data_IF_351151322150
#
_entry.id   IF_351151322150
#
_cell.length_a   1.000
_cell.length_b   1.000
_cell.length_c   1.000
_cell.angle_alpha   90.00
_cell.angle_beta   90.00
_cell.angle_gamma   90.00
#
_symmetry.space_group_name_H-M   'P 1'
#
loop_
_entity.id
_entity.type
_entity.pdbx_description
1 polymer ?
#
# COMPACT_ATOMS: atom_id res chain seq x y z
N UNK A 1 34.39 -68.63 -31.48
CA UNK A 1 32.87 -67.66 -31.46
C UNK A 1 32.91 -68.03 -29.72
N UNK A 2 32.62 -66.96 -29.65
CA UNK A 2 31.98 -66.16 -28.37
C UNK A 2 31.50 -64.71 -28.39
N UNK A 3 30.49 -64.76 -27.77
CA UNK A 3 29.60 -63.10 -27.51
C UNK A 3 29.21 -62.53 -28.23
N UNK A 4 28.38 -62.90 -28.33
CA UNK A 4 26.97 -61.60 -28.93
C UNK A 4 26.31 -61.28 -27.49
N UNK A 5 26.05 -60.13 -27.15
CA UNK A 5 25.39 -59.58 -26.44
C UNK A 5 25.86 -58.37 -25.98
N UNK A 6 26.03 -56.82 -26.88
CA UNK A 6 26.34 -56.00 -26.18
C UNK A 6 25.25 -55.08 -26.36
N UNK A 7 24.02 -54.88 -24.81
CA UNK A 7 23.22 -53.53 -24.86
C UNK A 7 23.22 -52.24 -25.63
N UNK A 8 22.09 -52.54 -26.42
CA UNK A 8 21.63 -51.59 -27.00
C UNK A 8 20.93 -50.97 -26.21
N UNK A 9 21.65 -49.71 -25.47
CA UNK A 9 20.98 -48.83 -24.49
C UNK A 9 20.13 -47.59 -25.45
N UNK A 10 19.20 -47.74 -25.99
CA UNK A 10 18.29 -46.50 -26.06
C UNK A 10 18.84 -45.38 -25.79
N UNK A 11 18.99 -44.26 -26.29
CA UNK A 11 18.83 -43.19 -25.33
C UNK A 11 17.91 -42.28 -24.92
N UNK A 12 18.29 -41.39 -23.89
CA UNK A 12 16.93 -41.25 -22.82
C UNK A 12 15.85 -40.32 -23.35
N UNK A 13 15.95 -40.24 -24.54
CA UNK A 13 15.14 -39.37 -25.29
C UNK A 13 14.07 -40.27 -26.55
N UNK A 14 14.72 -41.84 -26.53
CA UNK A 14 14.15 -42.41 -27.20
C UNK A 14 12.79 -43.24 -26.28
N UNK A 15 13.27 -43.28 -25.34
CA UNK A 15 12.08 -43.76 -24.22
C UNK A 15 11.00 -42.85 -23.98
N UNK A 16 10.23 -43.08 -24.61
CA UNK A 16 8.32 -42.38 -24.69
C UNK A 16 8.72 -41.37 -23.10
N UNK A 17 7.92 -40.52 -24.10
CA UNK A 17 7.70 -39.22 -22.47
C UNK A 17 6.99 -39.63 -21.08
N UNK A 18 7.66 -39.51 -20.54
CA UNK A 18 7.13 -40.18 -19.05
C UNK A 18 6.73 -38.85 -18.19
N UNK A 19 5.43 -39.05 -18.40
CA UNK A 19 4.81 -38.20 -17.13
C UNK A 19 5.20 -37.47 -16.05
N UNK A 20 5.86 -36.50 -16.20
CA UNK A 20 6.66 -36.18 -14.34
C UNK A 20 5.35 -36.21 -13.54
N UNK A 21 4.44 -36.09 -13.78
CA UNK A 21 2.56 -36.00 -13.25
C UNK A 21 2.74 -37.84 -12.55
N UNK A 22 3.73 -38.68 -12.89
CA UNK A 22 3.16 -39.83 -12.14
C UNK A 22 4.17 -40.13 -10.73
N UNK A 23 5.08 -39.21 -11.12
CA UNK A 23 6.30 -39.10 -9.59
C UNK A 23 5.27 -38.02 -8.58
N UNK A 24 4.59 -37.45 -8.49
CA UNK A 24 3.60 -36.77 -7.54
C UNK A 24 2.97 -38.01 -6.84
N UNK A 25 3.38 -38.62 -6.00
CA UNK A 25 2.75 -39.05 -4.76
C UNK A 25 1.72 -38.01 -4.09
N UNK A 26 0.38 -38.47 -4.40
CA UNK A 26 -0.27 -38.42 -3.21
C UNK A 26 -0.14 -38.97 -1.65
N UNK A 27 -0.22 -37.94 -0.76
CA UNK A 27 -0.31 -38.54 0.58
C UNK A 27 -1.39 -39.47 0.76
N UNK A 28 -1.49 -40.23 2.05
CA UNK A 28 -2.29 -41.02 2.34
C UNK A 28 -4.01 -41.21 2.36
N UNK A 29 -4.07 -40.14 2.66
CA UNK A 29 -5.37 -39.05 2.04
C UNK A 29 -5.49 -38.47 0.38
N UNK A 30 -5.03 -38.68 -0.17
CA UNK A 30 -5.58 -38.48 -1.95
C UNK A 30 -5.08 -37.25 -1.87
N UNK A 31 -4.62 -35.96 -1.23
CA UNK A 31 -4.51 -34.59 -1.52
C UNK A 31 -3.80 -34.11 -1.50
N UNK A 32 -2.93 -33.65 -2.35
CA UNK A 32 -1.74 -32.67 -2.66
C UNK A 32 -1.79 -31.23 -2.09
N UNK A 33 -2.96 -30.75 -1.86
CA UNK A 33 -3.15 -29.07 -1.41
C UNK A 33 -3.02 -28.66 -0.30
N UNK A 34 -2.56 -29.85 0.82
CA UNK A 34 -2.88 -29.51 2.56
C UNK A 34 -1.70 -28.68 2.69
N UNK A 35 -0.39 -29.09 2.45
CA UNK A 35 0.84 -28.46 2.77
C UNK A 35 0.92 -27.23 2.27
N UNK A 36 0.84 -26.87 0.97
CA UNK A 36 0.71 -25.66 0.40
C UNK A 36 -0.13 -24.54 1.26
N UNK A 37 -1.57 -24.59 1.83
CA UNK A 37 -1.94 -23.90 2.18
C UNK A 37 -1.80 -23.76 3.87
N UNK A 38 -0.79 -24.73 4.61
CA UNK A 38 0.18 -24.33 5.68
C UNK A 38 1.26 -23.74 5.55
N UNK A 39 2.40 -23.59 4.80
CA UNK A 39 3.53 -22.98 3.98
C UNK A 39 2.79 -21.90 3.85
N UNK A 40 1.97 -21.00 3.30
CA UNK A 40 1.08 -19.50 2.96
C UNK A 40 0.72 -19.08 4.17
N UNK A 41 -0.18 -20.31 5.35
CA UNK A 41 -0.86 -20.02 6.46
C UNK A 41 0.36 -19.14 7.53
N UNK A 42 1.56 -19.73 7.40
CA UNK A 42 2.71 -19.53 8.27
C UNK A 42 3.70 -18.23 7.60
N UNK A 43 3.25 -17.93 6.45
CA UNK A 43 3.89 -16.82 5.68
C UNK A 43 3.03 -15.53 6.13
N UNK A 44 2.26 -15.62 6.26
CA UNK A 44 0.96 -14.63 6.62
C UNK A 44 1.14 -14.25 7.93
N UNK A 45 1.17 -15.34 8.94
CA UNK A 45 1.40 -15.07 10.12
C UNK A 45 3.07 -14.29 10.62
N UNK A 46 3.68 -14.72 10.20
CA UNK A 46 5.32 -14.10 10.05
C UNK A 46 5.37 -12.43 9.69
N UNK A 47 4.49 -12.27 8.59
CA UNK A 47 4.67 -10.71 8.11
C UNK A 47 3.23 -10.56 8.82
N UNK A 48 2.75 -11.12 9.94
CA UNK A 48 1.70 -10.07 10.97
C UNK A 48 2.62 -9.95 12.14
N UNK A 49 3.24 -11.01 13.03
CA UNK A 49 4.27 -10.66 13.86
C UNK A 49 5.50 -9.82 13.52
N UNK A 50 6.34 -9.53 12.28
CA UNK A 50 6.52 -8.75 11.84
C UNK A 50 6.45 -7.02 11.98
N UNK A 51 5.46 -6.89 12.22
CA UNK A 51 4.64 -5.49 12.08
C UNK A 51 4.45 -5.49 13.13
N UNK A 52 4.65 -5.60 14.79
CA UNK A 52 4.62 -4.95 15.86
C UNK A 52 5.55 -4.19 16.70
N UNK A 53 5.26 -3.02 17.01
CA UNK A 53 6.19 -2.58 17.82
C UNK A 53 7.45 -1.47 16.63
N UNK A 54 7.43 -1.35 15.44
CA UNK A 54 8.22 -0.74 14.46
C UNK A 54 7.41 0.27 14.06
N UNK A 55 8.62 1.26 14.11
CA UNK A 55 7.99 2.96 13.41
C UNK A 55 7.44 3.16 12.57
N UNK A 56 6.09 3.41 11.68
CA UNK A 56 5.93 3.34 10.48
C UNK A 56 5.51 4.43 10.14
N UNK A 57 6.17 4.82 8.31
CA UNK A 57 5.83 6.66 7.81
C UNK A 57 4.71 6.54 7.32
N UNK A 58 3.75 6.98 8.44
CA UNK A 58 2.47 7.78 8.17
C UNK A 58 2.57 8.42 6.99
N UNK A 59 2.76 9.50 6.58
CA UNK A 59 2.84 10.25 5.16
C UNK A 59 3.83 9.55 4.34
N UNK A 60 3.47 9.45 3.20
CA UNK A 60 3.49 8.42 2.31
C UNK A 60 3.58 9.44 0.76
N UNK A 61 4.74 9.48 0.04
CA UNK A 61 4.71 9.76 -0.82
C UNK A 61 5.59 8.88 -2.49
N UNK A 62 4.36 8.21 -3.07
CA UNK A 62 5.52 7.01 -3.91
C UNK A 62 4.86 7.85 -5.09
N UNK A 63 6.15 7.71 -6.02
CA UNK A 63 5.80 7.89 -7.29
C UNK A 63 6.37 6.12 -7.77
N UNK A 64 5.03 5.87 -8.98
CA UNK A 64 5.22 4.77 -9.56
C UNK A 64 5.72 5.27 -10.79
N UNK A 65 6.70 4.54 -11.52
CA UNK A 65 7.56 4.23 -12.91
C UNK A 65 7.09 3.09 -13.51
N UNK A 66 6.06 3.17 -14.66
CA UNK A 66 5.40 2.01 -15.29
C UNK A 66 6.32 2.18 -16.69
N UNK A 67 6.58 0.57 -16.66
CA UNK A 67 7.67 0.17 -18.33
C UNK A 67 6.25 0.24 -19.22
N UNK A 68 6.83 1.52 -20.55
CA UNK A 68 5.60 1.23 -21.79
C UNK A 68 6.24 0.91 -23.32
N UNK A 69 7.49 0.39 -22.61
CA UNK A 69 8.43 -0.46 -24.12
C UNK A 69 7.64 -1.88 -24.37
N UNK A 70 8.21 -1.57 -25.78
CA UNK A 70 8.02 -2.84 -26.44
C UNK A 70 7.93 -4.35 -26.04
N UNK A 71 8.96 -4.56 -24.84
CA UNK A 71 8.84 -5.52 -23.95
C UNK A 71 7.66 -5.80 -23.13
N UNK A 72 6.47 -4.85 -23.05
CA UNK A 72 5.03 -4.95 -22.45
C UNK A 72 4.53 -5.80 -23.47
N UNK A 73 4.73 -5.67 -24.86
CA UNK A 73 3.50 -6.70 -25.80
C UNK A 73 3.87 -8.01 -25.51
N UNK A 74 4.60 -8.37 -25.10
CA UNK A 74 4.79 -10.01 -24.78
C UNK A 74 3.46 -10.30 -23.99
N UNK A 75 3.24 -11.95 -24.26
CA UNK A 75 1.87 -12.49 -24.02
C UNK A 75 2.04 -13.08 -22.75
N UNK A 76 3.47 -12.73 -22.11
CA UNK A 76 3.67 -13.71 -20.87
C UNK A 76 2.74 -14.00 -19.89
N UNK A 77 2.34 -13.19 -20.01
CA UNK A 77 0.88 -12.51 -18.55
C UNK A 77 -0.43 -12.13 -19.43
N UNK A 78 -1.39 -12.56 -19.33
CA UNK A 78 -2.53 -13.00 -20.27
C UNK A 78 -3.34 -11.45 -20.21
N UNK A 79 -3.68 -10.72 -20.96
CA UNK A 79 -3.79 -11.02 -22.73
C UNK A 79 -2.29 -10.76 -23.10
N UNK A 80 -1.64 -9.57 -22.69
CA UNK A 80 0.01 -8.71 -22.47
C UNK A 80 0.53 -8.31 -21.18
N UNK A 81 1.54 -8.74 -21.18
CA UNK A 81 2.58 -7.61 -19.79
C UNK A 81 1.92 -6.39 -19.23
N UNK A 82 1.39 -5.32 -20.35
CA UNK A 82 1.11 -4.42 -20.13
C UNK A 82 -0.59 -4.18 -19.63
N UNK A 83 -1.55 -5.03 -20.52
CA UNK A 83 -2.92 -5.24 -20.11
C UNK A 83 -2.73 -5.72 -18.85
N UNK A 84 -2.20 -6.61 -18.36
CA UNK A 84 -2.33 -7.06 -16.98
C UNK A 84 -1.79 -6.33 -16.33
N UNK A 85 -0.73 -5.31 -16.31
CA UNK A 85 0.14 -4.64 -15.73
C UNK A 85 -0.76 -3.46 -14.98
N UNK A 86 -1.31 -3.09 -15.98
CA UNK A 86 -2.82 -1.80 -15.73
C UNK A 86 -3.79 -1.82 -15.05
N UNK A 87 -4.54 -3.47 -15.35
CA UNK A 87 -5.60 -3.63 -14.71
C UNK A 87 -5.17 -4.10 -13.14
N UNK A 88 -3.76 -4.73 -12.67
CA UNK A 88 -3.75 -4.96 -11.54
C UNK A 88 -2.85 -3.27 -11.08
N UNK A 89 -2.36 -2.27 -11.39
CA UNK A 89 -2.19 -1.24 -11.45
C UNK A 89 -3.47 -0.32 -10.66
N UNK A 90 -4.38 -0.39 -11.57
CA UNK A 90 -5.71 -0.07 -11.44
C UNK A 90 -6.84 -0.45 -9.68
N UNK A 91 -5.98 -1.54 -9.27
CA UNK A 91 -6.45 -1.86 -8.20
C UNK A 91 -5.55 -2.07 -7.08
N UNK A 92 -4.55 -1.63 -7.35
CA UNK A 92 -3.35 -1.39 -6.36
C UNK A 92 -3.52 0.31 -6.15
N UNK A 93 -4.09 1.26 -6.89
CA UNK A 93 -4.11 2.35 -6.43
C UNK A 93 -5.51 2.33 -5.74
N UNK A 94 -6.44 1.99 -5.80
CA UNK A 94 -7.67 2.11 -5.24
C UNK A 94 -7.16 1.67 -3.70
N UNK A 95 -6.93 0.33 -3.46
CA UNK A 95 -6.28 -0.18 -2.40
C UNK A 95 -5.60 0.66 -1.53
N UNK A 96 -4.29 0.98 -2.14
CA UNK A 96 -3.51 2.17 -1.64
C UNK A 96 -3.98 3.39 -1.20
N UNK A 97 -5.16 3.80 -1.84
CA UNK A 97 -5.85 5.04 -1.04
C UNK A 97 -7.06 5.02 -0.25
N UNK A 98 -7.15 3.61 -0.43
CA UNK A 98 -8.12 3.16 0.59
C UNK A 98 -7.51 2.72 1.90
N UNK A 99 -6.35 2.10 1.87
CA UNK A 99 -5.53 1.91 3.45
C UNK A 99 -5.25 3.17 4.10
N UNK A 100 -4.98 4.10 3.47
CA UNK A 100 -4.51 5.88 3.93
C UNK A 100 -5.11 6.66 2.57
N UNK A 101 -5.86 7.26 2.79
CA UNK A 101 -6.01 8.40 2.51
C UNK A 101 -5.34 9.67 2.25
N UNK A 102 -4.38 9.99 3.13
CA UNK A 102 -3.27 11.07 3.71
C UNK A 102 -2.20 10.58 2.29
N UNK A 103 -1.66 9.46 1.75
CA UNK A 103 -1.06 9.07 0.52
C UNK A 103 -1.09 10.19 -0.42
N UNK A 104 -0.28 10.44 -1.22
CA UNK A 104 -0.10 10.98 -2.42
C UNK A 104 0.78 10.02 -3.66
N UNK A 105 0.20 9.81 -4.96
CA UNK A 105 0.88 8.94 -5.20
C UNK A 105 1.02 9.72 -6.57
N UNK A 106 2.08 9.35 -7.65
CA UNK A 106 2.47 10.27 -8.79
C UNK A 106 2.57 8.72 -9.93
N UNK A 107 2.36 9.38 -11.02
CA UNK A 107 2.70 8.16 -12.39
C UNK A 107 3.35 8.58 -13.23
N UNK A 108 5.21 7.83 -13.41
CA UNK A 108 5.64 8.15 -14.72
C UNK A 108 5.59 7.59 -15.67
N UNK A 109 5.74 7.58 -16.73
CA UNK A 109 5.54 6.08 -17.84
C UNK A 109 6.97 6.24 -18.63
N UNK A 110 7.67 5.16 -18.66
CA UNK A 110 8.90 5.38 -19.44
C UNK A 110 8.56 4.55 -20.89
N UNK A 111 8.86 5.10 -22.28
CA UNK A 111 9.01 5.07 -23.29
C UNK A 111 9.68 5.96 -24.52
N UNK A 112 10.04 4.33 -25.04
CA UNK A 112 11.19 5.46 -26.73
C UNK A 112 12.07 6.56 -26.29
N UNK A 113 12.68 5.49 -24.97
CA UNK A 113 13.69 6.02 -24.34
C UNK A 113 13.80 7.18 -23.41
N UNK A 114 12.21 7.56 -23.11
CA UNK A 114 11.86 9.01 -22.50
C UNK A 114 11.19 8.50 -21.34
N UNK A 115 11.72 9.40 -20.02
CA UNK A 115 10.24 9.82 -19.64
C UNK A 115 9.25 10.55 -19.07
N UNK A 116 8.19 10.30 -19.54
CA UNK A 116 6.97 10.77 -19.00
C UNK A 116 6.03 10.66 -17.98
N UNK A 117 5.57 12.00 -17.11
CA UNK A 117 4.67 11.79 -16.26
C UNK A 117 3.89 12.44 -16.60
N UNK A 118 2.88 10.97 -16.19
CA UNK A 118 1.50 10.90 -16.66
C UNK A 118 1.16 11.57 -15.31
N UNK A 119 1.07 11.59 -14.86
CA UNK A 119 0.01 12.64 -13.15
C UNK A 119 1.14 13.17 -12.45
N UNK A 120 0.78 14.20 -11.77
CA UNK A 120 1.52 14.74 -10.67
C UNK A 120 1.34 14.28 -9.44
N UNK A 121 2.23 14.10 -8.69
CA UNK A 121 2.16 13.80 -7.55
C UNK A 121 0.53 14.28 -6.33
N UNK A 122 -0.22 13.67 -5.97
CA UNK A 122 -1.69 14.03 -5.76
C UNK A 122 -2.41 12.69 -5.04
N UNK A 123 -2.89 13.23 -4.24
CA UNK A 123 -4.35 12.58 -3.77
C UNK A 123 -5.60 11.87 -4.16
N UNK A 124 -6.36 12.54 -5.59
CA UNK A 124 -6.94 12.13 -5.94
C UNK A 124 -6.89 10.49 -6.67
N UNK A 125 -7.35 9.78 -6.72
CA UNK A 125 -7.46 8.05 -7.08
C UNK A 125 -7.94 8.40 -8.45
N UNK A 126 -9.07 9.16 -8.71
CA UNK A 126 -9.71 8.98 -9.77
C UNK A 126 -8.90 9.71 -10.92
N UNK A 127 -8.58 10.26 -10.84
CA UNK A 127 -7.52 11.66 -12.00
C UNK A 127 -6.26 10.91 -12.11
N UNK A 128 -5.52 9.98 -11.47
CA UNK A 128 -4.77 8.88 -12.08
C UNK A 128 -5.51 7.40 -12.55
N UNK A 129 -6.37 7.37 -12.30
CA UNK A 129 -7.65 6.34 -13.22
C UNK A 129 -8.02 6.40 -14.21
N UNK A 130 -8.29 8.10 -14.71
CA UNK A 130 -8.82 8.05 -15.51
C UNK A 130 -7.45 8.16 -16.42
N UNK A 131 -6.29 9.03 -16.38
CA UNK A 131 -5.11 9.36 -16.90
C UNK A 131 -4.44 7.90 -17.70
N UNK A 132 -4.68 7.30 -16.61
CA UNK A 132 -3.96 5.55 -16.73
C UNK A 132 -5.31 4.74 -18.54
N UNK A 133 -6.41 5.41 -17.83
CA UNK A 133 -7.78 5.13 -19.10
C UNK A 133 -7.65 5.12 -20.38
N UNK A 134 -7.18 6.57 -20.03
CA UNK A 134 -7.10 7.52 -21.23
C UNK A 134 -5.81 7.00 -22.35
N UNK A 135 -4.43 7.01 -21.46
CA UNK A 135 -3.58 7.07 -22.42
C UNK A 135 -3.32 5.70 -22.48
N UNK A 136 -3.13 5.17 -21.86
CA UNK A 136 -2.78 3.27 -21.70
C UNK A 136 -3.49 2.57 -22.09
N UNK A 137 -4.85 2.71 -22.28
CA UNK A 137 -5.53 1.54 -23.12
C UNK A 137 -5.35 1.45 -24.42
N UNK A 138 -4.46 2.37 -25.28
CA UNK A 138 -4.33 1.86 -26.10
C UNK A 138 -3.12 0.67 -26.14
N UNK A 139 -3.77 -0.43 -26.82
CA UNK A 139 -2.67 -1.56 -26.95
C UNK A 139 -1.09 -1.14 -27.82
N UNK A 140 -1.03 -0.22 -28.52
CA UNK A 140 -0.37 0.15 -29.84
C UNK A 140 0.59 1.31 -28.51
N UNK A 141 -0.02 1.97 -27.25
CA UNK A 141 0.92 2.83 -26.59
C UNK A 141 2.34 2.04 -26.44
N UNK A 142 2.49 0.91 -26.37
CA UNK A 142 3.93 0.27 -25.58
C UNK A 142 4.84 0.60 -26.88
N UNK A 143 6.14 1.12 -26.96
CA UNK A 143 6.79 1.56 -28.10
C UNK A 143 8.08 1.72 -27.86
N UNK A 144 9.20 1.29 -28.59
CA UNK A 144 10.76 1.44 -27.91
C UNK A 144 10.99 0.87 -26.81
N UNK A 145 11.91 1.42 -26.70
CA UNK A 145 12.82 1.17 -24.91
C UNK A 145 12.74 1.62 -24.21
N UNK A 146 12.97 1.51 -23.06
CA UNK A 146 12.80 2.23 -21.59
C UNK A 146 13.95 2.89 -21.31
N UNK A 147 14.15 4.04 -20.43
CA UNK A 147 14.97 4.47 -20.00
C UNK A 147 14.31 5.04 -18.26
N UNK A 148 15.43 4.12 -18.01
CA UNK A 148 15.34 4.11 -15.95
C UNK A 148 16.05 5.25 -15.64
N UNK A 149 17.15 6.08 -16.12
CA UNK A 149 17.91 7.09 -16.07
C UNK A 149 16.77 8.55 -16.13
N UNK A 150 16.48 8.58 -17.08
CA UNK A 150 15.56 9.70 -16.63
C UNK A 150 13.89 9.90 -16.03
N UNK A 151 13.44 8.95 -16.07
CA UNK A 151 12.35 8.70 -14.53
C UNK A 151 12.84 8.81 -13.58
N UNK A 152 13.90 7.74 -12.78
CA UNK A 152 14.76 8.35 -11.85
C UNK A 152 14.83 10.08 -11.26
N UNK A 153 15.66 10.76 -12.35
CA UNK A 153 16.02 11.91 -12.33
C UNK A 153 14.43 12.70 -12.07
N UNK A 154 13.72 12.64 -13.12
CA UNK A 154 12.01 13.45 -12.83
C UNK A 154 11.63 12.98 -11.47
N UNK A 155 11.75 11.16 -11.48
CA UNK A 155 11.42 11.36 -10.04
C UNK A 155 11.79 12.06 -8.78
N UNK A 156 13.49 12.06 -8.69
CA UNK A 156 13.78 12.53 -7.72
C UNK A 156 13.83 14.38 -7.78
N UNK A 157 13.51 15.18 -8.95
CA UNK A 157 13.26 16.53 -9.82
C UNK A 157 11.58 16.96 -8.30
N UNK A 158 11.01 15.57 -8.72
CA UNK A 158 9.73 16.13 -7.61
C UNK A 158 10.02 16.27 -6.28
N UNK A 159 10.44 15.03 -5.87
CA UNK A 159 10.52 14.52 -4.35
C UNK A 159 11.43 15.36 -3.49
N UNK A 160 12.70 16.09 -4.07
CA UNK A 160 13.65 16.16 -3.37
C UNK A 160 13.14 17.44 -2.76
N UNK A 161 11.83 18.35 -2.71
CA UNK A 161 11.78 19.40 -2.20
C UNK A 161 10.77 19.07 -1.06
N UNK A 162 9.89 17.83 -1.27
CA UNK A 162 9.45 17.20 0.13
C UNK A 162 10.17 16.97 1.09
N UNK A 163 9.39 17.66 2.41
CA UNK A 163 9.68 17.47 3.57
C UNK A 163 10.72 16.30 4.18
N UNK A 164 11.72 16.14 4.94
CA UNK A 164 12.39 15.07 5.57
C UNK A 164 11.63 14.20 6.41
N UNK A 165 10.52 14.38 7.13
CA UNK A 165 9.27 13.55 7.66
C UNK A 165 8.33 12.94 7.09
N UNK A 166 8.42 13.18 5.62
CA UNK A 166 7.71 12.14 5.14
C UNK A 166 8.17 11.17 4.27
N UNK A 167 8.03 10.06 3.81
CA UNK A 167 8.68 8.70 3.24
C UNK A 167 8.61 9.24 1.95
N UNK A 168 10.06 9.55 1.41
CA UNK A 168 9.97 9.28 0.01
C UNK A 168 10.03 8.37 -0.89
N UNK A 169 9.40 7.87 -1.96
CA UNK A 169 9.16 6.27 -2.23
C UNK A 169 9.31 6.03 -3.64
N UNK A 170 9.83 5.48 -4.38
CA UNK A 170 9.77 5.15 -6.07
C UNK A 170 9.43 3.43 -5.90
N UNK A 171 8.05 3.05 -6.56
CA UNK A 171 8.13 1.75 -7.16
C UNK A 171 8.26 1.85 -8.58
N UNK A 172 8.95 1.02 -9.16
CA UNK A 172 9.53 0.87 -10.45
C UNK A 172 9.23 -0.62 -10.71
N UNK A 173 7.79 -0.96 -11.95
CA UNK A 173 7.57 -1.68 -12.35
C UNK A 173 8.13 -1.92 -13.94
N UNK A 174 9.28 -2.98 -14.25
CA UNK A 174 9.93 -2.91 -15.17
C UNK A 174 9.42 -4.31 -16.25
N UNK A 175 8.84 -4.36 -17.36
CA UNK A 175 9.04 -5.66 -17.86
C UNK A 175 10.54 -5.97 -18.97
N UNK A 176 11.07 -4.56 -19.65
CA UNK A 176 11.96 -4.60 -20.12
C UNK A 176 13.58 -5.54 -19.15
N UNK A 177 14.33 -6.26 -20.07
CA UNK A 177 15.39 -6.61 -19.62
C UNK A 177 16.69 -5.57 -19.35
N UNK A 178 16.76 -4.94 -21.05
CA UNK A 178 17.51 -3.74 -21.27
C UNK A 178 16.80 -2.14 -20.96
N UNK A 179 18.20 -1.54 -20.61
CA UNK A 179 17.50 -0.07 -20.46
C UNK A 179 18.34 0.93 -21.18
N UNK A 180 17.93 1.22 -21.84
CA UNK A 180 18.61 2.73 -22.87
C UNK A 180 19.02 3.93 -22.01
N UNK A 181 19.39 4.52 -21.29
CA UNK A 181 19.83 5.36 -21.05
C UNK A 181 20.98 6.33 -21.41
N UNK A 182 21.02 7.77 -21.26
CA UNK A 182 21.87 8.51 -21.59
C UNK A 182 22.95 8.70 -21.18
N UNK A 183 23.51 8.52 -19.98
CA UNK A 183 24.29 8.75 -18.99
C UNK A 183 24.91 7.71 -18.04
N UNK A 184 25.48 7.48 -17.04
CA UNK A 184 26.25 6.82 -16.30
C UNK A 184 24.92 6.73 -14.48
N UNK A 185 24.25 5.26 -14.85
CA UNK A 185 22.73 5.11 -13.97
C UNK A 185 23.66 5.45 -12.62
N UNK A 186 24.74 4.88 -11.64
CA UNK A 186 25.25 4.68 -11.12
C UNK A 186 25.14 6.33 -9.66
N UNK A 187 25.17 7.28 -10.64
CA UNK A 187 25.26 8.84 -10.04
C UNK A 187 24.07 9.05 -9.79
N UNK A 188 23.23 8.63 -10.24
CA UNK A 188 21.50 9.00 -9.91
C UNK A 188 21.37 8.44 -8.76
N UNK A 189 21.46 6.73 -8.91
CA UNK A 189 21.24 5.89 -7.38
C UNK A 189 21.87 6.74 -5.95
N UNK A 190 22.98 6.87 -6.26
CA UNK A 190 24.15 7.46 -5.18
C UNK A 190 23.03 9.36 -4.95
N UNK A 191 22.33 9.99 -5.73
CA UNK A 191 22.03 11.08 -5.34
C UNK A 191 20.58 10.74 -5.43
N UNK A 192 19.87 9.49 -5.11
CA UNK A 192 18.76 9.07 -4.71
C UNK A 192 19.23 8.72 -3.13
N UNK A 193 19.33 8.01 -2.52
CA UNK A 193 20.64 7.45 -1.71
C UNK A 193 20.86 8.49 -0.98
N UNK A 194 21.63 9.24 -1.14
CA UNK A 194 21.84 10.70 -0.23
C UNK A 194 20.84 11.43 -0.12
N UNK A 195 19.58 11.06 -0.78
CA UNK A 195 18.33 12.36 -0.41
C UNK A 195 17.32 11.39 0.21
N UNK A 196 17.73 10.09 0.41
CA UNK A 196 16.78 9.52 1.56
C UNK A 196 15.68 8.71 0.83
N UNK A 197 15.33 8.67 -0.41
CA UNK A 197 14.65 8.18 -1.08
C UNK A 197 14.82 6.78 -1.39
N UNK A 198 13.63 5.75 -1.05
CA UNK A 198 13.52 4.61 -1.13
C UNK A 198 13.00 3.97 -2.43
N UNK A 199 13.95 2.79 -3.04
CA UNK A 199 13.90 2.80 -4.54
C UNK A 199 13.11 1.30 -4.59
N UNK A 200 11.52 0.53 -4.99
CA UNK A 200 11.36 -0.50 -4.74
C UNK A 200 11.40 -1.33 -6.21
N UNK A 201 11.52 -2.12 -7.23
CA UNK A 201 11.81 -2.55 -8.20
C UNK A 201 10.68 -3.73 -7.95
N UNK A 202 9.69 -3.69 -9.26
CA UNK A 202 9.13 -5.58 -9.52
C UNK A 202 9.19 -5.78 -10.97
N UNK A 203 10.31 -6.59 -11.27
CA UNK A 203 10.71 -7.10 -12.83
C UNK A 203 9.48 -8.52 -13.08
N UNK A 204 8.84 -8.03 -13.70
CA UNK A 204 7.68 -8.62 -14.81
C UNK A 204 8.78 -10.70 -15.28
N UNK A 205 10.16 -10.28 -15.91
CA UNK A 205 10.37 -11.20 -16.36
C UNK A 205 11.91 -12.37 -15.58
N UNK A 206 12.46 -11.48 -15.35
CA UNK A 206 14.41 -11.60 -15.29
C UNK A 206 14.85 -10.88 -14.03
N UNK A 207 15.98 -11.45 -13.28
CA UNK A 207 16.25 -9.99 -12.09
C UNK A 207 17.29 -9.81 -13.47
N UNK A 208 17.27 -8.16 -13.28
CA UNK A 208 18.57 -7.55 -13.79
C UNK A 208 19.66 -6.91 -12.42
N UNK A 209 20.78 -7.08 -12.87
CA UNK A 209 21.81 -6.54 -12.22
C UNK A 209 21.75 -5.01 -11.45
N UNK A 210 20.88 -3.79 -12.27
CA UNK A 210 21.11 -2.90 -12.04
C UNK A 210 20.02 -2.55 -11.42
N UNK A 211 18.91 -3.29 -11.30
CA UNK A 211 17.46 -3.19 -10.35
C UNK A 211 17.83 -3.60 -9.34
N UNK A 212 18.52 -4.27 -8.81
CA UNK A 212 18.92 -4.98 -7.65
C UNK A 212 20.21 -4.25 -6.77
N UNK A 213 20.78 -3.46 -7.66
CA UNK A 213 22.22 -2.78 -7.37
C UNK A 213 21.01 -1.31 -6.89
N UNK A 214 19.88 -0.93 -7.63
CA UNK A 214 19.24 0.25 -6.79
C UNK A 214 18.71 -0.02 -5.57
N UNK A 215 17.46 -1.36 -5.89
CA UNK A 215 17.13 -1.41 -5.06
C UNK A 215 17.89 -1.56 -3.31
N UNK A 216 19.42 -2.39 -3.19
CA UNK A 216 20.14 -2.29 -2.36
C UNK A 216 20.49 -1.01 -1.67
N UNK A 217 21.03 -0.11 -2.77
CA UNK A 217 21.60 0.98 -2.52
C UNK A 217 20.58 1.87 -1.61
N UNK A 218 19.34 2.25 -2.49
CA UNK A 218 18.57 2.63 -1.86
C UNK A 218 17.35 2.17 -0.46
N UNK A 219 17.62 0.66 -0.22
CA UNK A 219 17.14 -0.10 1.27
C UNK A 219 15.72 -0.11 0.75
N UNK A 220 15.42 -0.18 -0.63
CA UNK A 220 14.07 -0.71 -1.04
C UNK A 220 14.30 -2.17 -1.40
N UNK A 221 13.24 -3.05 -2.21
CA UNK A 221 13.10 -4.46 -2.70
C UNK A 221 13.14 -4.09 -3.61
N UNK A 222 13.74 -5.67 -4.32
CA UNK A 222 13.78 -5.97 -5.51
C UNK A 222 13.02 -7.68 -5.35
N UNK A 223 11.68 -7.55 -6.66
CA UNK A 223 11.07 -9.01 -6.27
C UNK A 223 11.03 -9.25 -7.75
N UNK A 224 11.04 -10.33 -8.46
CA UNK A 224 10.59 -11.06 -10.24
C UNK A 224 9.45 -11.71 -9.54
N UNK A 225 8.53 -11.29 -10.62
CA UNK A 225 6.95 -11.60 -10.77
C UNK A 225 6.79 -13.14 -11.40
N UNK A 226 6.31 -14.04 -11.26
CA UNK A 226 6.53 -15.43 -11.49
C UNK A 226 4.73 -15.61 -12.19
N UNK A 227 3.98 -15.43 -11.56
CA UNK A 227 2.22 -15.32 -11.75
C UNK A 227 1.50 -13.88 -11.45
N UNK A 228 0.46 -14.26 -12.59
CA UNK A 228 -0.49 -12.60 -12.03
C UNK A 228 -0.88 -12.64 -10.70
N UNK A 229 -0.96 -13.72 -9.64
CA UNK A 229 -1.39 -14.03 -8.46
C UNK A 229 -0.29 -13.45 -7.49
N UNK A 230 1.10 -13.87 -7.47
CA UNK A 230 2.28 -13.10 -7.21
C UNK A 230 2.48 -11.68 -7.53
N UNK A 231 2.03 -10.97 -9.19
CA UNK A 231 2.23 -10.10 -9.21
C UNK A 231 1.48 -8.91 -7.99
N UNK A 232 -0.20 -9.64 -7.84
CA UNK A 232 -0.67 -8.58 -6.92
C UNK A 232 0.02 -8.76 -5.58
N UNK A 233 0.27 -10.01 -5.30
CA UNK A 233 1.02 -9.55 -3.81
C UNK A 233 1.47 -9.10 -3.41
N UNK A 234 2.87 -9.03 -4.73
CA UNK A 234 3.96 -8.18 -4.79
C UNK A 234 3.39 -6.72 -4.68
N UNK A 235 2.47 -6.21 -5.03
CA UNK A 235 1.73 -4.63 -5.50
C UNK A 235 1.10 -4.99 -3.91
N UNK A 236 0.23 -5.43 -2.99
CA UNK A 236 -0.78 -5.48 -1.89
C UNK A 236 0.63 -5.10 -1.24
N UNK A 237 1.82 -5.70 -1.31
CA UNK A 237 2.77 -5.47 0.32
C UNK A 237 3.45 -4.23 -0.41
N UNK A 238 3.63 -3.37 -1.28
CA UNK A 238 3.56 -2.18 -1.21
C UNK A 238 2.69 -0.91 -0.95
N UNK A 239 1.00 -1.07 -0.44
CA UNK A 239 0.23 -1.15 -0.22
C UNK A 239 0.69 -0.82 1.75
N UNK A 240 1.29 -1.76 2.10
CA UNK A 240 1.44 -1.47 3.39
C UNK A 240 2.44 -0.45 3.72
N UNK A 241 2.28 0.70 5.14
CA UNK A 241 3.33 1.44 5.22
C UNK A 241 4.67 0.88 5.48
N UNK A 242 5.96 1.73 5.22
CA UNK A 242 7.28 0.49 5.61
C UNK A 242 7.60 1.09 6.76
N UNK A 243 8.04 0.37 7.43
CA UNK A 243 9.22 0.44 8.92
C UNK A 243 10.14 1.76 8.68
N UNK A 244 10.35 2.22 9.33
CA UNK A 244 11.02 3.56 9.42
C UNK A 244 11.90 3.44 10.32
N UNK A 245 13.56 3.48 9.79
CA UNK A 245 14.68 3.47 11.18
C UNK A 245 14.26 4.26 12.37
N UNK A 246 15.03 3.66 13.56
CA UNK A 246 15.00 4.26 14.58
C UNK A 246 15.58 5.62 15.14
N UNK A 247 16.11 5.85 14.21
CA UNK A 247 17.12 6.97 14.03
C UNK A 247 16.11 8.14 13.53
N UNK A 248 15.23 8.22 12.70
CA UNK A 248 14.18 9.03 11.59
C UNK A 248 13.79 10.31 12.88
N UNK A 249 13.74 11.64 11.93
CA UNK A 249 13.48 12.74 13.01
C UNK A 249 11.52 12.48 12.66
N UNK A 250 10.91 12.61 14.15
CA UNK A 250 9.80 12.62 14.47
C UNK A 250 9.02 14.16 14.25
N UNK A 251 8.60 14.95 12.76
CA UNK A 251 8.28 16.07 13.22
C UNK A 251 7.18 16.26 13.07
N UNK A 252 6.51 17.03 14.02
CA UNK A 252 4.99 17.12 14.15
C UNK A 252 4.81 18.35 13.20
N UNK A 253 3.65 17.86 12.38
CA UNK A 253 2.89 18.51 11.12
C UNK A 253 1.26 19.23 11.41
N UNK A 254 1.70 20.37 10.84
CA UNK A 254 0.33 20.86 11.35
C UNK A 254 -1.07 20.28 10.50
N UNK A 255 -1.84 20.04 10.98
CA UNK A 255 -3.05 19.13 9.94
C UNK A 255 -4.57 20.42 10.22
N UNK A 256 -5.33 20.53 9.28
CA UNK A 256 -6.47 21.54 8.65
C UNK A 256 -7.50 20.53 9.04
N UNK A 257 -8.39 20.35 10.19
CA UNK A 257 -9.98 19.59 9.91
C UNK A 257 -11.08 20.86 10.22
N UNK A 258 -11.16 20.66 8.18
CA UNK A 258 -12.33 21.44 7.26
C UNK A 258 -13.54 20.84 8.26
N UNK A 259 -14.25 21.95 8.36
CA UNK A 259 -15.90 21.75 8.92
C UNK A 259 -16.71 22.40 7.24
N UNK A 260 -17.84 21.52 7.22
CA UNK A 260 -18.72 21.34 6.39
C UNK A 260 -19.31 22.56 6.94
N UNK A 261 -19.41 24.02 6.35
CA UNK A 261 -20.16 25.49 6.67
C UNK A 261 -21.77 24.80 5.67
N UNK A 262 -22.65 24.46 7.07
CA UNK A 262 -23.78 24.40 6.32
C UNK A 262 -24.21 25.61 6.80
N UNK A 263 -24.56 26.76 5.87
CA UNK A 263 -24.79 27.73 6.36
C UNK A 263 -27.00 27.65 6.93
N UNK A 264 -26.84 27.99 8.14
CA UNK A 264 -27.67 27.68 8.65
C UNK A 264 -29.47 28.15 8.39
N UNK A 265 -30.49 27.35 7.63
CA UNK A 265 -31.31 28.21 7.04
C UNK A 265 -31.26 29.13 6.02
N UNK A 266 -29.99 29.85 5.55
CA UNK A 266 -29.87 30.48 4.44
C UNK A 266 -28.93 29.95 3.10
N UNK A 267 -29.62 30.33 1.80
CA UNK A 267 -29.21 29.35 1.15
C UNK A 267 -27.41 29.82 0.81
N UNK A 268 -26.72 28.98 0.79
CA UNK A 268 -25.38 29.40 0.57
C UNK A 268 -24.94 29.73 -0.39
N UNK A 269 -24.00 30.76 -0.85
CA UNK A 269 -23.26 31.62 -2.20
C UNK A 269 -22.87 30.63 -3.18
N UNK A 270 -22.91 30.47 -4.25
CA UNK A 270 -22.28 29.78 -4.99
C UNK A 270 -20.82 30.01 -5.02
N UNK A 271 -19.93 29.45 -4.94
CA UNK A 271 -18.62 29.68 -4.56
C UNK A 271 -17.58 28.88 -5.33
N UNK A 272 -16.58 29.26 -6.31
CA UNK A 272 -15.40 28.64 -6.72
C UNK A 272 -14.56 28.05 -5.79
N UNK A 273 -14.61 26.50 -6.23
CA UNK A 273 -13.56 25.86 -5.41
C UNK A 273 -11.95 26.04 -5.58
N UNK A 274 -10.67 25.83 -5.39
CA UNK A 274 -9.75 26.41 -5.28
C UNK A 274 -8.83 25.11 -5.79
N UNK A 275 -9.88 24.03 -6.20
CA UNK A 275 -9.31 22.65 -7.17
C UNK A 275 -9.04 22.90 -8.41
N UNK A 276 -10.36 23.62 -8.60
CA UNK A 276 -10.82 23.61 -10.23
C UNK A 276 -10.43 25.45 -11.03
N UNK A 277 -9.30 25.99 -10.22
CA UNK A 277 -9.01 27.16 -10.86
C UNK A 277 -8.44 27.06 -11.82
N UNK A 278 -7.86 26.42 -11.93
CA UNK A 278 -6.43 25.85 -13.42
C UNK A 278 -7.40 25.44 -14.30
N UNK A 279 -8.03 24.62 -14.40
CA UNK A 279 -8.86 24.23 -15.55
C UNK A 279 -9.28 24.88 -16.68
N UNK A 280 -9.39 26.45 -16.22
CA UNK A 280 -10.42 27.18 -17.12
C UNK A 280 -9.23 28.10 -17.54
N UNK A 281 -7.97 27.77 -17.39
CA UNK A 281 -6.91 29.01 -17.99
C UNK A 281 -6.20 28.38 -19.08
N UNK A 282 -6.39 27.17 -19.82
CA UNK A 282 -5.76 26.83 -20.76
C UNK A 282 -6.51 26.37 -22.21
N UNK A 283 -7.70 27.07 -22.50
CA UNK A 283 -8.07 26.98 -23.70
C UNK A 283 -8.74 28.42 -24.40
N UNK A 284 -8.38 29.80 -24.68
CA UNK A 284 -8.67 30.50 -25.04
C UNK A 284 -8.89 30.35 -26.54
N UNK A 285 -9.93 29.28 -26.79
CA UNK A 285 -10.63 29.03 -28.39
C UNK A 285 -12.05 29.46 -28.48
N UNK A 286 -12.43 31.04 -28.51
CA UNK A 286 -13.63 31.23 -29.16
C UNK A 286 -14.51 30.33 -30.15
N UNK A 287 -15.50 29.46 -29.50
CA UNK A 287 -16.68 28.79 -29.96
C UNK A 287 -17.88 28.99 -29.27
N UNK A 288 -18.41 30.05 -29.81
CA UNK A 288 -20.43 29.54 -29.50
C UNK A 288 -20.78 27.81 -29.92
N UNK A 289 -21.21 27.94 -29.11
CA UNK A 289 -22.05 26.32 -28.64
C UNK A 289 -23.12 26.55 -27.70
N UNK A 290 -24.22 26.99 -28.35
CA UNK A 290 -25.92 26.41 -27.79
C UNK A 290 -26.11 25.04 -27.30
N UNK A 291 -26.46 24.94 -26.14
CA UNK A 291 -27.27 23.58 -25.74
C UNK A 291 -27.18 22.46 -26.69
N UNK A 292 -26.45 21.59 -26.29
CA UNK A 292 -27.22 19.95 -26.34
C UNK A 292 -25.75 19.06 -26.18
N UNK A 293 -25.17 18.15 -25.32
CA UNK A 293 -25.15 17.00 -25.24
C UNK A 293 -24.33 16.13 -23.99
N UNK A 294 -24.31 15.23 -23.76
CA UNK A 294 -23.78 14.82 -22.50
C UNK A 294 -22.19 14.64 -22.25
N UNK A 295 -21.07 15.35 -21.53
CA UNK A 295 -19.85 15.70 -22.17
C UNK A 295 -19.53 15.89 -20.21
N UNK A 296 -18.98 14.80 -19.63
CA UNK A 296 -18.62 14.99 -18.46
C UNK A 296 -17.10 16.10 -18.80
N UNK A 297 -17.02 16.77 -18.99
CA UNK A 297 -15.67 17.87 -19.17
C UNK A 297 -15.89 19.19 -18.00
N UNK A 298 -14.51 18.73 -16.87
CA UNK A 298 -14.29 19.46 -15.88
C UNK A 298 -14.41 20.89 -15.95
N UNK A 299 -15.18 21.68 -16.49
CA UNK A 299 -15.55 22.60 -16.01
C UNK A 299 -15.84 23.24 -14.68
N UNK A 300 -15.59 24.53 -14.12
CA UNK A 300 -15.07 25.25 -12.85
C UNK A 300 -16.06 25.03 -12.27
N UNK A 301 -16.87 23.92 -11.80
CA UNK A 301 -18.41 24.15 -11.64
C UNK A 301 -18.16 24.71 -10.05
N UNK A 302 -19.04 26.26 -10.05
CA UNK A 302 -19.85 26.81 -8.63
C UNK A 302 -20.57 25.82 -8.61
N UNK A 303 -19.55 25.33 -6.82
CA UNK A 303 -20.75 24.54 -5.99
C UNK A 303 -21.01 25.37 -4.77
N UNK A 304 -22.10 24.56 -4.66
CA UNK A 304 -22.62 25.85 -2.92
C UNK A 304 -22.32 24.96 -1.57
N UNK A 305 -21.97 23.33 -1.99
CA UNK A 305 -21.15 22.70 -0.45
C UNK A 305 -19.81 22.98 -1.41
N UNK A 306 -19.09 22.47 -0.46
CA UNK A 306 -17.76 22.25 -0.01
C UNK A 306 -16.95 22.35 1.88
N UNK A 307 -15.71 22.09 1.85
CA UNK A 307 -14.90 22.10 3.09
C UNK A 307 -14.01 23.33 3.02
N UNK A 308 -14.05 23.80 4.13
CA UNK A 308 -13.55 25.18 3.97
C UNK A 308 -11.93 25.01 5.14
N UNK A 309 -10.68 25.88 4.53
CA UNK A 309 -9.64 25.63 5.26
C UNK A 309 -9.39 26.56 6.69
N UNK A 310 -9.41 26.26 7.72
CA UNK A 310 -9.45 26.55 8.65
C UNK A 310 -8.32 28.09 8.82
N UNK A 311 -7.46 27.65 7.82
CA UNK A 311 -6.33 28.51 8.37
C UNK A 311 -6.74 29.88 7.22
N UNK A 312 -6.65 29.45 5.73
CA UNK A 312 -7.28 30.22 5.10
C UNK A 312 -8.84 30.92 4.29
N UNK A 313 -9.66 30.10 4.95
CA UNK A 313 -10.92 29.79 4.41
C UNK A 313 -11.37 29.75 2.79
N UNK A 314 -10.26 29.41 2.08
CA UNK A 314 -10.49 28.97 0.44
C UNK A 314 -11.14 27.50 0.52
N UNK A 315 -12.03 27.51 -0.24
CA UNK A 315 -12.92 26.17 -0.49
C UNK A 315 -12.35 25.19 -1.40
N UNK A 316 -12.71 23.82 -1.10
CA UNK A 316 -12.31 23.05 -1.55
C UNK A 316 -13.53 21.67 -1.65
N UNK A 317 -13.29 20.64 -2.90
CA UNK A 317 -14.76 20.04 -3.05
C UNK A 317 -14.17 18.87 -2.77
N UNK A 318 -13.12 18.32 -2.21
CA UNK A 318 -12.78 16.92 -2.49
C UNK A 318 -11.57 16.97 -1.10
N UNK A 319 -11.53 15.94 0.04
CA UNK A 319 -10.94 15.54 1.03
C UNK A 319 -10.23 14.63 0.70
N UNK A 320 -8.57 13.96 1.35
CA UNK A 320 -8.10 14.73 1.76
C UNK A 320 -6.88 15.60 0.36
N UNK A 321 -6.81 16.89 0.77
CA UNK A 321 -6.14 17.94 0.02
C UNK A 321 -4.92 18.77 0.85
N UNK A 322 -3.99 19.06 0.02
CA UNK A 322 -3.17 19.99 0.76
C UNK A 322 -3.58 21.41 0.03
N UNK A 323 -3.88 22.42 0.93
CA UNK A 323 -4.69 23.98 0.65
C UNK A 323 -3.53 25.02 -0.27
N UNK A 324 -3.73 25.33 -1.47
CA UNK A 324 -2.76 25.58 -2.54
C UNK A 324 -2.83 27.27 -1.95
N UNK A 325 -3.65 27.53 -1.09
CA UNK A 325 -3.29 28.83 -0.60
C UNK A 325 -2.52 29.33 0.81
N UNK A 326 -2.35 27.84 1.47
CA UNK A 326 -1.19 28.13 2.89
C UNK A 326 -0.64 26.90 3.24
N UNK A 327 -0.32 26.05 2.20
CA UNK A 327 0.06 24.93 2.36
C UNK A 327 -0.39 24.16 3.36
N UNK A 328 -1.27 24.21 4.16
CA UNK A 328 -1.92 23.37 5.40
C UNK A 328 -2.52 21.87 4.64
N UNK A 329 -2.09 21.00 4.96
CA UNK A 329 -3.00 19.23 4.50
C UNK A 329 -4.05 19.38 5.52
N UNK A 330 -5.72 19.47 4.75
CA UNK A 330 -6.66 19.31 4.60
C UNK A 330 -7.25 17.92 4.97
N UNK A 331 -7.34 17.14 6.28
CA UNK A 331 -8.00 16.11 5.98
C UNK A 331 -8.98 16.16 7.07
N UNK A 332 -9.69 15.02 7.19
CA UNK A 332 -11.09 14.67 8.11
C UNK A 332 -10.50 13.66 9.56
N UNK A 333 -11.17 13.29 10.72
CA UNK A 333 -10.54 13.03 11.62
C UNK A 333 -10.87 11.17 11.00
N UNK A 334 -11.58 11.04 9.97
CA UNK A 334 -12.33 10.07 9.61
C UNK A 334 -10.97 9.38 8.63
N UNK A 335 -10.29 10.15 7.96
CA UNK A 335 -9.34 9.49 7.21
C UNK A 335 -8.40 9.80 7.85
N UNK A 336 -7.92 10.21 8.96
CA UNK A 336 -6.57 9.34 10.33
C UNK A 336 -7.47 8.44 11.03
N UNK A 337 -8.30 8.02 10.93
CA UNK A 337 -9.12 6.94 11.98
C UNK A 337 -8.85 5.69 11.19
N UNK A 338 -8.83 5.66 9.88
CA UNK A 338 -9.04 4.49 8.48
C UNK A 338 -6.63 4.31 8.94
N UNK A 339 -5.79 4.63 8.93
CA UNK A 339 -4.71 4.16 8.85
C UNK A 339 -4.43 4.11 10.23
N UNK A 340 -5.42 4.12 11.36
CA UNK A 340 -5.04 3.05 12.87
C UNK A 340 -4.82 2.20 13.06
N UNK A 341 -5.06 1.10 12.33
CA UNK A 341 -4.91 -0.20 12.19
C UNK A 341 -3.41 -0.61 12.29
N UNK A 342 -2.47 0.40 11.47
CA UNK A 342 -1.37 0.21 11.50
C UNK A 342 -0.73 0.48 12.44
N UNK A 343 -1.31 1.52 12.96
CA UNK A 343 -0.65 2.01 14.33
C UNK A 343 -0.61 0.87 15.59
N UNK A 344 -1.88 0.57 15.47
CA UNK A 344 -1.94 -0.84 16.75
C UNK A 344 -2.93 -1.78 16.06
N UNK A 345 -1.67 -2.55 15.39
CA UNK A 345 -2.44 -3.68 14.96
C UNK A 345 -2.61 -4.58 16.01
N UNK A 346 -3.67 -5.88 15.41
CA UNK A 346 -3.92 -7.13 16.70
C UNK A 346 -2.72 -7.76 16.67
N UNK A 347 -2.37 -8.01 18.12
CA UNK A 347 -1.24 -9.47 18.10
C UNK A 347 -1.66 -10.64 17.58
N UNK A 348 -0.57 -11.47 16.90
CA UNK A 348 -1.17 -12.71 16.76
C UNK A 348 -1.69 -13.75 17.68
N UNK A 349 -2.63 -14.55 17.30
CA UNK A 349 -3.07 -15.29 18.02
C UNK A 349 -2.37 -16.45 18.68
N UNK A 350 -2.29 -16.84 19.60
CA UNK A 350 -1.45 -18.22 20.13
C UNK A 350 -2.48 -19.10 19.60
N UNK A 351 -1.36 -20.08 18.71
CA UNK A 351 -1.87 -21.51 18.32
C UNK A 351 -2.44 -22.52 19.90
N UNK A 352 -3.83 -23.53 19.58
CA UNK A 352 -3.76 -23.74 20.34
C UNK A 352 -3.33 -25.66 19.89
N UNK A 353 -2.73 -26.46 21.02
CA UNK A 353 -2.87 -27.70 20.52
C UNK A 353 -4.31 -28.73 21.10
N UNK A 354 -5.10 -28.78 20.04
CA UNK A 354 -5.85 -29.61 19.91
C UNK A 354 -6.33 -30.71 21.23
N UNK A 355 -5.06 -31.84 21.16
CA UNK A 355 -4.74 -32.65 21.92
C UNK A 355 -5.23 -32.90 23.04
N UNK A 356 -4.15 -31.45 23.69
CA UNK A 356 -4.31 -31.55 25.23
C UNK A 356 -5.31 -30.67 25.92
N UNK A 357 -5.62 -29.45 24.81
CA UNK A 357 -6.51 -27.86 25.67
C UNK A 357 -8.18 -27.93 25.02
N UNK A 358 -8.17 -28.86 24.25
CA UNK A 358 -10.05 -28.73 23.56
C UNK A 358 -10.29 -29.47 24.63
N UNK A 359 -10.45 -30.04 25.39
CA UNK A 359 -11.23 -30.75 26.72
C UNK A 359 -11.53 -29.89 27.51
N UNK A 360 -10.29 -29.12 28.23
CA UNK A 360 -10.92 -28.05 29.22
C UNK A 360 -11.40 -26.50 29.04
N UNK A 361 -11.93 -26.70 27.33
CA UNK A 361 -12.57 -25.31 26.80
C UNK A 361 -13.70 -25.03 26.94
N UNK A 362 -14.04 -24.35 27.91
CA UNK A 362 -15.73 -23.98 28.23
C UNK A 362 -16.81 -24.25 27.38
N UNK A 363 -16.31 -23.72 26.07
CA UNK A 363 -17.32 -23.85 24.71
C UNK A 363 -16.35 -24.56 23.28
N UNK A 364 -16.85 -25.42 23.06
CA UNK A 364 -15.93 -25.51 21.42
C UNK A 364 -16.68 -25.63 20.24
N UNK A 365 -16.67 -23.91 20.15
CA UNK A 365 -17.10 -22.97 19.39
C UNK A 365 -16.43 -21.92 18.93
N UNK A 366 -15.97 -21.17 18.51
CA UNK A 366 -15.48 -20.00 17.40
C UNK A 366 -16.03 -19.15 17.82
N UNK A 367 -15.66 -18.30 18.93
CA UNK A 367 -16.25 -17.22 19.53
C UNK A 367 -17.16 -16.12 18.47
N UNK A 368 -16.64 -15.76 17.34
CA UNK A 368 -16.95 -15.15 16.73
C UNK A 368 -18.13 -15.67 15.14
N UNK A 369 -17.55 -16.86 14.44
CA UNK A 369 -18.49 -17.59 13.56
C UNK A 369 -19.47 -18.52 14.43
N UNK A 370 -19.03 -18.67 16.03
CA UNK A 370 -19.80 -20.13 16.62
C UNK A 370 -19.76 -21.58 15.75
N UNK A 371 -19.04 -21.89 14.58
CA UNK A 371 -18.48 -22.94 14.27
C UNK A 371 -17.85 -24.06 15.24
N UNK A 372 -18.41 -25.21 15.03
CA UNK A 372 -17.99 -26.06 16.03
C UNK A 372 -16.69 -26.71 15.31
N UNK A 373 -15.55 -26.93 16.65
CA UNK A 373 -14.38 -27.43 16.61
C UNK A 373 -14.28 -29.36 16.71
N UNK A 374 -14.83 -29.31 15.77
CA UNK A 374 -14.85 -31.05 15.41
C UNK A 374 -13.36 -31.88 15.40
N UNK A 375 -13.14 -31.13 14.22
CA UNK A 375 -11.71 -31.92 13.61
C UNK A 375 -10.56 -30.85 13.30
N UNK A 376 -10.59 -29.69 12.99
CA UNK A 376 -10.12 -28.40 13.09
C UNK A 376 -8.74 -28.70 13.67
N UNK A 377 -7.38 -28.47 12.67
CA UNK A 377 -5.77 -28.97 13.54
C UNK A 377 -5.70 -27.39 13.86
N UNK A 378 -6.28 -26.33 13.47
CA UNK A 378 -5.55 -25.14 13.55
C UNK A 378 -6.54 -24.06 14.70
N UNK A 379 -6.43 -23.92 15.51
CA UNK A 379 -7.41 -22.55 16.60
C UNK A 379 -6.56 -22.13 17.31
N UNK A 380 -6.80 -20.87 17.53
CA UNK A 380 -6.20 -20.13 18.06
C UNK A 380 -7.24 -19.06 18.83
N UNK A 381 -5.91 -18.69 19.93
CA UNK A 381 -6.43 -17.92 21.39
C UNK A 381 -5.87 -16.62 21.09
N UNK A 382 -6.38 -15.25 21.59
CA UNK A 382 -6.14 -14.10 21.68
C UNK A 382 -5.46 -13.91 23.23
N UNK A 383 -4.37 -13.60 23.27
CA UNK A 383 -3.25 -13.10 24.16
C UNK A 383 -3.77 -12.01 25.47
N UNK A 384 -5.19 -11.90 25.39
CA UNK A 384 -5.63 -10.52 25.70
C UNK A 384 -6.88 -10.74 26.83
N UNK A 385 -8.17 -11.25 25.76
CA UNK A 385 -9.30 -11.81 26.12
C UNK A 385 -9.47 -12.99 26.17
N UNK A 386 -8.48 -13.73 26.28
CA UNK A 386 -8.29 -15.03 25.68
C UNK A 386 -9.60 -16.02 25.13
N UNK A 387 -10.29 -15.57 24.36
CA UNK A 387 -11.21 -15.99 23.81
C UNK A 387 -10.30 -17.08 22.57
N UNK A 388 -10.93 -18.03 21.91
CA UNK A 388 -10.91 -18.63 21.00
C UNK A 388 -11.35 -18.45 19.57
N UNK A 389 -10.89 -18.87 18.53
CA UNK A 389 -11.13 -18.37 17.38
C UNK A 389 -10.59 -19.51 16.29
N UNK A 390 -11.70 -19.92 14.92
CA UNK A 390 -11.04 -20.91 13.97
C UNK A 390 -10.18 -19.90 13.13
N UNK A 391 -9.25 -20.95 12.28
CA UNK A 391 -8.46 -20.05 11.36
C UNK A 391 -9.53 -18.89 10.50
N UNK A 392 -10.58 -19.04 9.81
CA UNK A 392 -10.68 -18.18 9.09
C UNK A 392 -11.31 -16.74 9.41
N UNK A 393 -11.71 -17.07 11.18
CA UNK A 393 -12.03 -15.97 11.71
C UNK A 393 -10.38 -15.54 12.48
N UNK A 394 -9.28 -16.07 12.43
CA UNK A 394 -8.09 -15.17 12.71
C UNK A 394 -7.78 -14.32 11.70
N UNK A 395 -8.10 -15.33 10.22
CA UNK A 395 -7.55 -14.43 9.17
C UNK A 395 -8.05 -13.22 9.26
N UNK A 396 -9.67 -13.46 9.08
CA UNK A 396 -10.28 -12.39 8.71
C UNK A 396 -10.03 -11.20 9.98
N UNK A 397 -9.90 -11.37 10.89
CA UNK A 397 -9.73 -10.86 12.07
C UNK A 397 -8.57 -9.62 11.93
N UNK A 398 -7.32 -10.13 11.70
CA UNK A 398 -5.88 -9.73 11.61
C UNK A 398 -5.91 -9.11 9.83
N UNK A 399 -6.84 -9.60 9.08
CA UNK A 399 -6.72 -8.88 7.70
C UNK A 399 -7.62 -7.58 7.08
N UNK A 400 -8.87 -8.25 7.55
CA UNK A 400 -10.45 -7.01 7.44
C UNK A 400 -10.88 -6.51 8.56
N UNK A 401 -11.19 -6.82 9.84
CA UNK A 401 -11.79 -6.13 10.74
C UNK A 401 -10.25 -5.27 11.87
N UNK A 402 -9.12 -5.58 11.70
CA UNK A 402 -8.16 -5.07 12.65
C UNK A 402 -8.67 -5.11 13.82
N UNK A 403 -9.66 -5.66 14.65
CA UNK A 403 -9.93 -5.26 15.87
C UNK A 403 -10.78 -7.04 16.29
N UNK A 404 -9.79 -7.42 17.57
CA UNK A 404 -10.50 -8.73 17.94
C UNK A 404 -11.81 -7.95 18.66
N UNK A 405 -12.96 -8.90 18.06
CA UNK A 405 -14.39 -9.01 18.93
C UNK A 405 -14.46 -9.54 20.78
N UNK A 406 -13.37 -10.02 20.84
CA UNK A 406 -13.81 -10.52 22.60
C UNK A 406 -13.15 -9.20 23.14
N UNK A 407 -11.74 -8.19 22.47
CA UNK A 407 -11.32 -7.64 23.13
C UNK A 407 -12.21 -6.03 23.55
N UNK A 408 -12.81 -5.74 22.09
CA UNK A 408 -13.94 -4.95 22.23
C UNK A 408 -15.33 -5.00 23.20
N UNK A 409 -15.64 -6.34 23.33
CA UNK A 409 -16.58 -6.49 24.12
C UNK A 409 -16.38 -6.97 25.83
N UNK A 410 -15.13 -6.95 26.15
CA UNK A 410 -14.46 -7.32 26.97
C UNK A 410 -12.99 -6.99 27.30
N UNK A 411 -13.00 -5.37 27.51
CA UNK A 411 -11.86 -5.01 27.69
C UNK A 411 -11.23 -5.80 29.13
N UNK A 412 -10.34 -6.25 28.95
CA UNK A 412 -9.90 -6.62 30.35
C UNK A 412 -9.03 -5.21 30.49
N UNK A 413 -9.33 -5.08 32.29
CA UNK A 413 -8.76 -3.64 33.01
C UNK A 413 -6.96 -3.50 32.47
N UNK A 414 -6.97 -2.94 31.47
CA UNK A 414 -5.23 -2.66 31.25
C UNK A 414 -4.22 -2.68 32.51
N UNK A 415 -3.23 -3.46 32.79
CA UNK A 415 -2.79 -3.12 33.85
C UNK A 415 -2.54 -1.37 34.62
N UNK A 416 -2.90 -0.47 35.14
CA UNK A 416 -2.45 0.64 35.48
C UNK A 416 -0.79 0.66 35.33
N UNK A 417 -0.41 1.83 34.42
CA UNK A 417 0.74 1.99 34.52
C UNK A 417 1.01 2.89 35.65
N UNK A 418 1.75 1.84 36.86
CA UNK A 418 2.30 2.26 38.00
C UNK A 418 3.18 3.95 37.40
N UNK A 419 2.89 5.10 37.71
CA UNK A 419 3.82 6.26 37.81
C UNK A 419 5.19 5.71 38.15
N UNK A 420 6.17 5.61 38.15
CA UNK A 420 7.49 5.42 38.70
C UNK A 420 7.82 6.61 38.70
N UNK A 421 7.19 6.98 39.87
CA UNK A 421 7.85 8.36 41.49
C UNK A 421 9.33 8.36 40.92
N UNK A 422 9.95 9.08 40.17
CA UNK A 422 11.11 9.27 40.40
C UNK A 422 11.69 10.53 41.60
N UNK A 423 11.90 10.09 42.79
CA UNK A 423 12.19 10.22 43.95
C UNK A 423 13.16 11.83 43.58
N UNK A 424 12.37 12.76 42.87
CA UNK A 424 13.66 14.15 43.32
C UNK A 424 12.96 14.55 45.05
N UNK A 425 14.02 14.25 45.42
CA UNK A 425 14.71 14.85 46.93
C UNK A 425 14.59 16.42 46.85
N UNK A 426 13.17 17.22 47.70
CA UNK A 426 13.25 18.28 48.16
C UNK A 426 14.44 19.20 48.58
N UNK A 427 14.36 20.22 47.88
CA UNK A 427 15.02 21.23 48.33
C UNK A 427 13.91 22.10 49.03
N UNK A 428 13.79 22.96 50.40
CA UNK A 428 13.02 23.49 51.15
C UNK A 428 13.18 24.75 50.83
N UNK A 429 11.33 25.32 50.86
CA UNK A 429 10.94 26.75 50.99
C UNK A 429 9.98 27.00 51.09
N UNK A 430 9.39 28.18 52.07
CA UNK A 430 8.01 27.67 52.47
C UNK A 430 7.05 29.04 51.95
N UNK A 431 5.73 28.19 51.73
CA UNK A 431 4.79 29.42 52.02
C UNK A 431 3.84 29.61 51.25
N UNK A 432 2.49 29.36 51.70
CA UNK A 432 0.95 30.00 51.39
C UNK A 432 0.11 29.87 49.95
N UNK A 433 -1.27 29.67 50.42
CA UNK A 433 -2.37 29.97 49.63
C UNK A 433 -3.49 28.65 49.15
N UNK A 434 -4.08 28.41 50.46
CA UNK A 434 -5.22 27.55 50.02
C UNK A 434 -6.42 28.61 49.14
N UNK A 435 -6.92 28.05 48.39
CA UNK A 435 -8.25 28.20 47.83
C UNK A 435 -9.45 27.11 47.38
N UNK A 436 -9.98 26.29 47.85
CA UNK A 436 -10.66 25.09 47.49
C UNK A 436 -12.22 25.89 46.99
N UNK A 437 -12.48 26.28 45.71
CA UNK A 437 -14.04 26.39 45.00
C UNK A 437 -14.29 25.13 44.13
N UNK A 438 -15.68 24.86 44.65
CA UNK A 438 -16.52 24.21 44.05
C UNK A 438 -17.26 24.88 43.05
N UNK A 439 -17.55 24.43 41.68
CA UNK A 439 -19.09 24.49 41.39
C UNK A 439 -19.16 23.35 39.81
N UNK A 440 -19.65 22.99 39.80
CA UNK A 440 -20.84 22.17 38.82
C UNK A 440 -21.41 22.75 38.09
N UNK A 441 -21.41 22.82 37.04
CA UNK A 441 -22.64 22.67 35.64
C UNK A 441 -22.55 21.39 34.55
#
# INVERSE_FOLDING_TARGET
>A
MADENEDNKEYRWETGYEKTWEALEEDEDGLLESSIADIIEKSKRKRHADKIGVRLGMMRHMNVIVDCSEAMQDQDLKPTRHMCTLKLFEGFIEEFFEQNPIYQLGIIVTRNKRAERLTDLSGNYRRHLEALQTQCSDPNYCIGEPSLQNSLELAYSTMRMLPTHTSREVLVIMGSLTVCDPGDINVIIQQLASAGIRCSVIGLAAEVCVYKLLARLTRGSYSVVLDDRHFRDLLSAQVEPIPMPESGDASLVKMGFPHHLSHGGKEAPFTTCMCHLEDGSSNNSTTNSNSNSNSNNTTSKLNKLGYFCPQCRSKYCELPVECRTCGLTLATSLHLARSLHHLAPVKPFDPLDVKTNLTSLPRKLCYACQKTFNEEKNVYRCGSCHCVYCLECDLFIHDILHSCPGCTIRPTPTPAITPTHHNHTNGGGPGVGDYSKKLKV
#
